data_IF_525239234448
#
_entry.id   IF_525239234448
#
_cell.length_a   1.000
_cell.length_b   1.000
_cell.length_c   1.000
_cell.angle_alpha   90.00
_cell.angle_beta   90.00
_cell.angle_gamma   90.00
#
_symmetry.space_group_name_H-M   'P 1'
#
loop_
_entity.id
_entity.type
_entity.pdbx_description
1 polymer ?
#
# COMPACT_ATOMS: atom_id res chain seq x y z
N UNK A 1 -9.00 -2.85 -1.13
CA UNK A 1 -7.68 -2.74 -1.34
C UNK A 1 -8.05 -1.25 -2.37
N UNK A 2 -8.34 -1.05 -3.05
CA UNK A 2 -8.49 -0.22 -4.39
C UNK A 2 -9.48 1.01 -3.96
N UNK A 3 -10.66 0.53 -3.44
CA UNK A 3 -11.34 1.25 -2.56
C UNK A 3 -10.59 2.04 -1.44
N UNK A 4 -10.17 1.08 -0.70
CA UNK A 4 -9.65 1.72 0.65
C UNK A 4 -8.75 3.02 -0.07
N UNK A 5 -7.90 3.01 -0.74
CA UNK A 5 -7.06 3.78 -1.14
C UNK A 5 -7.80 4.53 -2.32
N UNK A 6 -8.66 4.43 -2.64
CA UNK A 6 -9.38 5.92 -3.07
C UNK A 6 -10.26 7.08 -1.76
N UNK A 7 -10.56 6.05 -0.63
CA UNK A 7 -11.11 6.40 0.19
C UNK A 7 -9.80 7.52 1.03
N UNK A 8 -8.81 7.00 1.57
CA UNK A 8 -7.61 7.51 1.73
C UNK A 8 -7.17 8.69 1.04
N UNK A 9 -7.29 8.93 -0.42
CA UNK A 9 -6.43 9.61 -1.08
C UNK A 9 -7.77 10.79 -1.03
N UNK A 10 -8.56 11.15 -0.85
CA UNK A 10 -9.75 12.36 -0.33
C UNK A 10 -10.03 12.62 1.16
N UNK A 11 -10.14 11.71 2.22
CA UNK A 11 -10.03 11.87 3.65
C UNK A 11 -9.00 12.57 3.95
N UNK A 12 -7.72 13.14 3.74
CA UNK A 12 -6.95 14.23 4.12
C UNK A 12 -7.59 15.10 3.66
N UNK A 13 -8.17 15.42 2.30
CA UNK A 13 -8.41 16.40 1.54
C UNK A 13 -9.54 17.19 2.69
N UNK A 14 -10.61 16.58 2.78
CA UNK A 14 -12.02 16.73 3.55
C UNK A 14 -11.50 17.36 5.32
N UNK A 15 -10.45 16.45 5.58
CA UNK A 15 -9.84 16.64 7.38
C UNK A 15 -9.38 17.79 7.69
N UNK A 16 -8.12 18.63 5.97
CA UNK A 16 -7.96 20.02 5.84
C UNK A 16 -8.71 21.32 5.70
N UNK A 17 -10.29 20.78 5.46
CA UNK A 17 -11.10 21.78 5.18
C UNK A 17 -11.77 21.76 6.51
N UNK A 18 -11.93 21.30 7.48
CA UNK A 18 -12.64 21.19 8.97
C UNK A 18 -11.43 22.08 9.76
N UNK A 19 -12.10 22.95 10.47
CA UNK A 19 -11.67 23.80 11.86
C UNK A 19 -11.79 22.71 13.23
N UNK A 20 -10.72 22.27 13.24
CA UNK A 20 -10.47 21.23 14.23
C UNK A 20 -9.60 21.81 15.27
N UNK A 21 -9.73 21.67 16.61
CA UNK A 21 -8.39 21.57 18.08
C UNK A 21 -7.36 20.94 17.78
N UNK A 22 -6.08 21.10 18.11
CA UNK A 22 -5.69 20.77 18.38
C UNK A 22 -5.34 19.63 18.81
N UNK A 23 -5.80 18.86 19.90
CA UNK A 23 -6.09 17.50 20.15
C UNK A 23 -7.30 16.86 19.12
N UNK A 24 -7.91 17.45 18.64
CA UNK A 24 -8.84 16.45 17.21
C UNK A 24 -7.99 16.63 15.78
N UNK A 25 -6.76 17.33 15.84
CA UNK A 25 -5.93 17.04 14.56
C UNK A 25 -4.96 16.15 15.21
N UNK A 26 -4.83 15.76 16.44
CA UNK A 26 -3.41 14.69 16.88
C UNK A 26 -4.42 13.46 16.47
N UNK A 27 -5.53 13.22 17.45
CA UNK A 27 -6.65 12.14 17.25
C UNK A 27 -6.65 11.84 15.78
N UNK A 28 -6.63 12.72 14.86
CA UNK A 28 -7.15 12.52 13.34
C UNK A 28 -5.61 11.81 12.61
N UNK A 29 -4.64 12.62 13.49
CA UNK A 29 -3.35 11.52 12.99
C UNK A 29 -3.33 10.05 13.05
N UNK A 30 -3.60 9.99 14.33
CA UNK A 30 -3.61 8.39 14.83
C UNK A 30 -4.29 7.59 14.48
N UNK A 31 -5.09 8.08 14.18
CA UNK A 31 -6.77 7.43 13.75
C UNK A 31 -6.48 7.10 12.20
N UNK A 32 -6.15 7.76 11.59
CA UNK A 32 -5.33 7.64 10.00
C UNK A 32 -4.29 6.40 9.43
N UNK A 33 -3.30 6.78 10.65
CA UNK A 33 -2.24 5.38 10.81
C UNK A 33 -2.74 4.51 11.11
N UNK A 34 -3.77 4.02 12.11
CA UNK A 34 -4.51 2.90 12.31
C UNK A 34 -5.05 2.35 11.51
N UNK A 35 -5.73 3.16 10.30
CA UNK A 35 -7.19 2.38 9.42
C UNK A 35 -5.94 2.22 8.26
N UNK A 36 -5.05 3.56 8.15
CA UNK A 36 -3.73 2.80 7.07
C UNK A 36 -3.27 1.30 7.20
N UNK A 37 -2.48 1.32 8.76
CA UNK A 37 -2.33 -0.23 9.21
C UNK A 37 -2.92 -1.20 8.79
N UNK A 38 -4.47 -0.96 8.88
CA UNK A 38 -5.29 -2.62 9.15
C UNK A 38 -5.76 -2.15 7.28
N UNK A 39 -6.30 -1.45 6.28
CA UNK A 39 -6.52 -1.26 5.18
C UNK A 39 -5.21 -1.93 4.27
N UNK A 40 -4.13 -1.33 4.53
CA UNK A 40 -2.78 -2.11 3.72
C UNK A 40 -1.57 -2.36 4.24
N UNK A 41 -1.82 -2.71 5.76
CA UNK A 41 -0.99 -4.09 5.81
C UNK A 41 -1.58 -5.42 6.76
N UNK A 42 -2.87 -4.98 7.39
CA UNK A 42 -3.29 -6.21 8.13
C UNK A 42 -4.06 -6.77 6.80
N UNK A 43 -4.83 -5.98 5.93
CA UNK A 43 -5.84 -6.90 5.15
C UNK A 43 -5.33 -7.58 4.30
N UNK A 44 -4.15 -7.17 3.47
CA UNK A 44 -3.65 -7.74 2.29
C UNK A 44 -2.61 -8.81 2.73
N UNK A 45 -2.06 -8.89 3.59
CA UNK A 45 -1.36 -9.64 4.57
C UNK A 45 -2.52 -11.12 4.79
N UNK A 46 -3.46 -11.02 5.41
CA UNK A 46 -4.46 -11.76 5.36
C UNK A 46 -5.31 -12.35 4.04
N UNK A 47 -4.90 -11.63 3.16
CA UNK A 47 -5.63 -12.06 1.78
C UNK A 47 -4.65 -12.88 1.10
N UNK A 48 -2.70 -12.33 1.53
CA UNK A 48 -1.83 -13.29 0.83
C UNK A 48 -1.81 -14.49 1.88
N UNK A 49 -1.75 -14.27 3.02
CA UNK A 49 -1.73 -15.73 3.67
C UNK A 49 -3.09 -16.76 3.18
N UNK A 50 -4.11 -16.13 2.85
CA UNK A 50 -5.12 -17.19 2.73
C UNK A 50 -5.03 -17.47 1.26
N UNK A 51 -4.69 -17.26 0.35
CA UNK A 51 -4.49 -17.48 -0.99
C UNK A 51 -3.29 -18.13 -0.73
N UNK A 52 -2.09 -17.80 -0.57
CA UNK A 52 -0.89 -18.97 -0.18
C UNK A 52 -0.49 -20.17 0.63
N UNK A 53 -2.75 -20.57 0.56
CA UNK A 53 -2.86 -22.16 1.55
C UNK A 53 -2.05 -22.60 2.64
N UNK A 54 -2.12 -20.81 3.44
CA UNK A 54 -1.69 -20.74 4.99
C UNK A 54 -0.16 -21.60 5.18
N UNK A 55 0.60 -21.21 3.87
CA UNK A 55 2.07 -22.12 4.43
C UNK A 55 2.70 -21.21 5.56
N UNK A 56 3.64 -21.73 6.30
CA UNK A 56 3.98 -20.84 7.37
C UNK A 56 5.02 -19.81 7.09
N UNK A 57 5.82 -19.54 5.24
CA UNK A 57 6.68 -19.01 5.02
C UNK A 57 5.84 -18.05 4.57
N UNK A 58 4.62 -18.04 4.31
CA UNK A 58 3.79 -17.29 3.80
C UNK A 58 2.81 -15.94 4.94
N UNK A 59 2.87 -17.08 6.07
CA UNK A 59 2.60 -16.28 7.44
C UNK A 59 3.47 -15.42 8.12
N UNK A 60 5.14 -15.87 8.26
CA UNK A 60 6.29 -14.90 8.55
C UNK A 60 6.16 -13.84 7.05
N UNK A 61 6.28 -14.18 5.89
CA UNK A 61 6.26 -12.97 5.58
C UNK A 61 4.95 -11.77 5.23
N UNK A 62 3.59 -12.24 5.81
CA UNK A 62 2.83 -11.46 6.44
C UNK A 62 3.48 -10.86 7.67
N UNK A 63 3.90 -10.93 8.52
CA UNK A 63 3.92 -11.21 10.16
C UNK A 63 5.00 -9.70 9.75
N UNK A 64 6.11 -9.91 8.65
CA UNK A 64 6.98 -9.17 8.61
C UNK A 64 6.63 -7.90 7.75
N UNK A 65 6.12 -8.01 6.76
CA UNK A 65 5.02 -7.11 6.23
C UNK A 65 3.81 -6.09 7.11
N UNK A 66 3.03 -6.72 7.96
CA UNK A 66 2.45 -5.75 9.10
C UNK A 66 3.63 -5.43 10.02
N UNK A 67 4.90 -5.56 10.44
CA UNK A 67 5.55 -5.16 11.31
C UNK A 67 6.37 -3.94 10.16
N UNK A 68 6.93 -4.31 8.99
CA UNK A 68 7.39 -3.28 8.33
C UNK A 68 6.28 -2.03 8.30
N UNK A 69 5.19 -2.09 8.00
CA UNK A 69 3.67 -1.23 7.83
C UNK A 69 4.18 -0.47 9.23
N UNK A 70 3.91 -1.40 10.40
CA UNK A 70 3.36 -0.62 12.05
C UNK A 70 4.86 0.69 11.65
N UNK A 71 6.25 -0.04 11.33
CA UNK A 71 7.38 0.84 11.21
C UNK A 71 7.49 1.92 10.61
N UNK A 72 6.85 1.71 9.47
CA UNK A 72 6.26 2.60 8.33
C UNK A 72 6.03 4.04 8.93
N UNK A 73 4.59 3.83 9.75
CA UNK A 73 3.84 4.68 10.20
C UNK A 73 4.42 5.15 11.14
N UNK A 74 4.57 4.76 12.03
CA UNK A 74 5.44 5.13 13.55
C UNK A 74 6.22 6.19 12.86
N UNK A 75 7.73 5.88 12.05
CA UNK A 75 8.87 7.01 11.70
C UNK A 75 8.14 7.89 10.70
N UNK A 76 7.17 7.85 9.99
CA UNK A 76 6.46 8.96 9.55
C UNK A 76 6.04 9.96 10.27
N UNK A 77 4.93 9.55 10.91
CA UNK A 77 4.34 10.37 12.07
C UNK A 77 5.21 11.24 12.98
N UNK A 78 6.55 10.71 13.49
CA UNK A 78 7.63 11.05 13.79
C UNK A 78 8.33 12.09 12.86
N UNK A 79 8.76 12.00 11.70
CA UNK A 79 9.35 13.12 10.74
C UNK A 79 8.50 14.08 10.49
N UNK A 80 7.20 13.77 10.45
CA UNK A 80 6.27 14.85 10.25
C UNK A 80 5.52 15.71 11.15
N UNK A 81 5.78 15.66 11.95
CA UNK A 81 5.60 16.11 13.04
C UNK A 81 6.77 17.22 13.77
N UNK A 82 8.13 16.84 13.38
CA UNK A 82 9.11 17.32 13.72
C UNK A 82 9.14 18.41 12.19
N UNK A 83 8.81 17.84 11.51
CA UNK A 83 9.04 18.90 10.29
C UNK A 83 7.96 20.30 9.84
N UNK A 84 6.72 19.83 10.69
CA UNK A 84 5.30 20.50 10.96
C UNK A 84 6.70 21.91 12.21
N UNK A 85 6.98 21.21 13.35
CA UNK A 85 7.60 22.27 14.12
C UNK A 85 8.90 23.35 13.31
N UNK A 86 8.98 22.59 12.35
CA UNK A 86 10.68 23.19 11.79
C UNK A 86 9.97 24.45 10.33
N UNK A 87 8.97 23.92 9.64
CA UNK A 87 8.59 24.41 8.17
C UNK A 87 7.56 24.10 7.97
N UNK A 88 6.68 25.16 7.50
CA UNK A 88 5.14 25.34 7.02
C UNK A 88 5.52 25.04 5.64
N UNK A 89 6.27 24.78 4.79
CA UNK A 89 6.66 24.60 3.60
C UNK A 89 6.02 23.06 3.28
N UNK A 90 4.87 22.96 2.21
CA UNK A 90 4.64 21.02 1.63
C UNK A 90 6.05 20.47 1.48
N UNK A 91 5.85 18.97 2.06
CA UNK A 91 7.01 17.84 1.66
C UNK A 91 7.47 17.31 0.65
N UNK A 92 8.00 17.46 0.04
CA UNK A 92 8.83 17.41 -1.41
C UNK A 92 9.18 15.81 -1.63
N UNK A 93 9.64 15.19 -0.72
CA UNK A 93 9.84 14.03 -0.57
C UNK A 93 9.34 13.14 0.23
N UNK A 94 8.96 11.99 0.14
CA UNK A 94 8.96 10.64 1.40
C UNK A 94 10.51 9.81 1.20
N UNK A 95 10.28 9.32 2.61
CA UNK A 95 11.33 8.85 3.28
C UNK A 95 10.53 6.99 3.08
N UNK A 96 11.39 5.95 2.32
CA UNK A 96 10.46 4.70 2.16
C UNK A 96 9.28 4.80 1.34
N UNK A 97 8.87 3.35 0.77
CA UNK A 97 7.57 3.14 0.11
C UNK A 97 6.40 3.59 0.78
N UNK A 98 5.61 4.30 0.52
CA UNK A 98 4.40 4.49 1.30
C UNK A 98 3.68 3.26 1.28
N UNK A 99 3.17 3.10 2.62
CA UNK A 99 1.90 1.72 2.83
C UNK A 99 1.14 1.82 2.07
N UNK A 100 0.10 2.75 1.44
CA UNK A 100 -1.37 2.99 0.74
C UNK A 100 -0.62 2.63 -0.81
N UNK A 101 0.63 1.93 -1.15
CA UNK A 101 1.51 1.42 -1.91
C UNK A 101 0.76 -0.04 -2.71
N UNK A 102 0.31 -0.35 -0.93
CA UNK A 102 -0.33 -1.83 -1.83
C UNK A 102 -1.54 -2.23 -1.89
N UNK A 103 -2.34 -0.91 -1.91
CA UNK A 103 -3.32 -0.67 -2.65
C UNK A 103 -3.55 -1.08 -4.15
N UNK A 104 -2.31 -0.71 -4.90
CA UNK A 104 -2.05 -0.94 -5.96
C UNK A 104 -1.64 -2.47 -6.70
N UNK A 105 -0.33 -2.45 -5.90
CA UNK A 105 0.88 -3.67 -5.84
C UNK A 105 -0.18 -5.08 -6.17
N UNK A 106 -0.97 -5.38 -4.52
CA UNK A 106 -1.57 -6.69 -4.63
C UNK A 106 -3.05 -6.74 -5.45
N UNK A 107 -3.80 -5.90 -5.72
CA UNK A 107 -4.75 -5.81 -6.81
C UNK A 107 -4.10 -5.80 -8.12
N UNK A 108 -2.89 -5.46 -8.68
CA UNK A 108 -2.13 -5.46 -9.84
C UNK A 108 -1.52 -6.88 -10.15
N UNK A 109 -1.40 -7.71 -9.46
CA UNK A 109 -0.56 -8.99 -9.31
C UNK A 109 -1.38 -9.82 -9.46
N UNK A 110 -2.69 -9.73 -8.47
CA UNK A 110 -4.12 -10.69 -8.79
C UNK A 110 -4.66 -10.67 -10.48
N UNK A 111 -5.13 -9.35 -10.86
CA UNK A 111 -5.21 -8.74 -12.14
C UNK A 111 -4.33 -9.77 -13.54
N UNK A 112 -2.94 -9.73 -13.31
CA UNK A 112 -2.18 -10.19 -14.03
C UNK A 112 -1.83 -11.85 -13.82
N UNK A 113 -2.37 -12.42 -12.40
CA UNK A 113 -2.83 -13.56 -12.35
C UNK A 113 -3.66 -13.78 -13.16
N UNK A 114 -4.93 -13.20 -13.26
CA UNK A 114 -5.79 -13.52 -14.01
C UNK A 114 -5.76 -13.95 -15.36
N UNK A 115 -4.92 -13.06 -16.02
CA UNK A 115 -4.69 -12.77 -17.21
C UNK A 115 -3.57 -14.02 -17.86
N UNK A 116 -2.82 -14.38 -16.98
CA UNK A 116 -1.65 -15.32 -17.14
C UNK A 116 -2.63 -16.52 -17.43
N UNK A 117 -3.25 -16.92 -15.89
CA UNK A 117 -4.50 -18.00 -15.95
C UNK A 117 -5.19 -18.49 -17.09
N UNK A 118 -5.79 -17.26 -18.06
CA UNK A 118 -6.57 -17.41 -19.22
C UNK A 118 -5.52 -17.66 -20.30
N UNK A 119 -4.09 -17.18 -20.28
CA UNK A 119 -3.75 -17.29 -22.22
C UNK A 119 -2.44 -18.35 -21.27
N UNK A 120 -2.54 -18.84 -19.94
CA UNK A 120 -1.54 -20.08 -19.79
C UNK A 120 -1.62 -21.26 -21.00
N UNK A 121 -2.52 -21.69 -21.32
CA UNK A 121 -2.57 -22.80 -22.65
C UNK A 121 -1.63 -22.70 -23.98
N UNK A 122 -1.54 -21.25 -23.79
CA UNK A 122 -0.90 -21.05 -25.24
C UNK A 122 0.54 -20.35 -25.04
N UNK A 123 0.94 -20.65 -23.46
CA UNK A 123 2.34 -19.97 -23.07
C UNK A 123 3.52 -21.20 -23.09
N UNK A 124 4.26 -21.73 -23.79
CA UNK A 124 5.13 -22.89 -23.25
C UNK A 124 6.20 -22.51 -22.23
N UNK A 125 5.55 -21.20 -20.85
CA UNK A 125 6.93 -21.38 -19.58
C UNK A 125 6.10 -21.88 -18.48
N UNK A 126 6.99 -21.99 -18.35
CA UNK A 126 6.67 -22.81 -16.37
C UNK A 126 7.02 -21.66 -15.93
N UNK A 127 5.32 -21.01 -15.47
CA UNK A 127 5.27 -20.15 -14.48
C UNK A 127 5.35 -20.82 -12.71
N UNK A 128 6.55 -19.98 -11.92
CA UNK A 128 6.18 -20.43 -11.06
C UNK A 128 5.17 -20.14 -10.23
N UNK A 129 4.41 -21.26 -8.66
CA UNK A 129 3.46 -21.00 -8.55
C UNK A 129 3.43 -19.64 -7.71
N UNK A 130 2.25 -19.18 -8.45
CA UNK A 130 1.61 -17.52 -8.08
C UNK A 130 1.73 -17.53 -6.21
N UNK A 131 1.51 -18.54 -5.29
CA UNK A 131 1.49 -18.41 -3.71
C UNK A 131 3.16 -17.98 -3.80
N UNK A 132 4.32 -18.71 -4.45
CA UNK A 132 5.28 -18.08 -3.73
C UNK A 132 5.66 -16.88 -4.31
N UNK A 133 5.29 -16.20 -5.49
CA UNK A 133 5.20 -14.69 -6.21
C UNK A 133 4.70 -14.14 -4.87
N UNK A 134 3.63 -14.17 -4.78
CA UNK A 134 2.77 -13.59 -3.56
C UNK A 134 3.90 -13.32 -2.30
N UNK A 135 4.36 -14.80 -2.13
CA UNK A 135 5.24 -14.62 -1.13
C UNK A 135 6.74 -13.96 -1.19
N UNK A 136 6.92 -13.81 -1.64
CA UNK A 136 8.55 -13.21 -2.38
C UNK A 136 7.72 -11.65 -2.43
N UNK A 137 6.38 -11.24 -2.86
CA UNK A 137 6.53 -9.86 -3.39
C UNK A 137 6.32 -9.00 -2.02
N UNK A 138 5.58 -9.63 -0.91
CA UNK A 138 5.51 -9.68 0.64
C UNK A 138 6.59 -9.44 1.00
N UNK A 139 7.30 -10.45 1.26
CA UNK A 139 9.01 -9.72 1.25
C UNK A 139 9.74 -8.56 1.09
N UNK A 140 9.99 -8.54 -0.10
CA UNK A 140 10.08 -7.46 -0.84
C UNK A 140 9.48 -6.02 -0.53
N UNK A 141 8.20 -6.01 -0.33
CA UNK A 141 7.44 -4.64 0.02
C UNK A 141 7.78 -4.57 1.45
N UNK A 142 7.83 -5.29 2.01
CA UNK A 142 8.47 -5.48 3.59
C UNK A 142 9.57 -4.44 3.94
N UNK A 143 10.43 -4.94 3.37
CA UNK A 143 11.77 -4.78 3.13
C UNK A 143 11.82 -3.10 2.60
N UNK A 144 10.80 -2.70 1.48
CA UNK A 144 10.70 -1.66 1.00
C UNK A 144 10.21 -0.97 1.58
N UNK A 145 9.15 -1.02 2.83
CA UNK A 145 8.82 -0.17 3.77
C UNK A 145 9.76 0.68 4.86
N UNK A 146 10.68 -0.22 5.10
CA UNK A 146 11.71 0.25 6.18
C UNK A 146 12.96 0.59 5.62
N UNK A 147 13.03 0.65 4.23
CA UNK A 147 14.04 1.13 3.67
C UNK A 147 13.96 2.78 3.26
N UNK A 148 15.44 3.23 3.57
CA UNK A 148 15.26 4.94 3.37
C UNK A 148 15.68 5.28 1.78
N UNK A 149 14.66 4.99 0.80
CA UNK A 149 14.69 5.80 -0.18
C UNK A 149 13.89 6.84 -0.38
N UNK A 150 14.43 8.15 -0.69
CA UNK A 150 13.89 8.70 -0.96
C UNK A 150 12.63 9.27 -2.26
N UNK A 151 11.90 8.94 -1.90
CA UNK A 151 10.57 8.47 -3.13
C UNK A 151 9.75 10.23 -3.19
N UNK A 152 10.17 10.25 -4.38
CA UNK A 152 9.34 12.00 -4.51
C UNK A 152 8.08 11.98 -4.34
N UNK A 153 7.05 12.80 -3.56
CA UNK A 153 5.31 13.23 -3.98
C UNK A 153 5.29 13.16 -5.38
N UNK A 154 4.08 11.95 -5.24
CA UNK A 154 3.71 12.47 -6.27
C UNK A 154 2.47 13.49 -6.68
N UNK A 155 2.67 14.48 -7.46
CA UNK A 155 1.60 15.55 -8.08
C UNK A 155 0.73 15.20 -8.63
N UNK A 156 -0.03 16.26 -9.08
CA UNK A 156 -1.35 15.62 -9.75
C UNK A 156 -1.44 14.89 -11.14
N UNK A 157 -0.31 15.02 -11.62
CA UNK A 157 -0.25 13.98 -13.13
C UNK A 157 0.32 13.05 -12.39
N UNK A 158 0.99 12.54 -11.95
CA UNK A 158 1.43 11.18 -11.34
C UNK A 158 -0.56 10.37 -10.09
N UNK A 159 -0.92 11.75 -9.34
CA UNK A 159 -1.95 11.04 -8.88
C UNK A 159 -3.14 10.29 -10.19
N UNK A 160 -3.41 11.27 -11.24
CA UNK A 160 -4.48 11.07 -11.86
C UNK A 160 -3.62 9.22 -12.51
N UNK A 161 -2.23 9.30 -12.79
CA UNK A 161 -1.92 7.91 -13.51
C UNK A 161 -1.77 6.97 -12.79
N UNK A 162 -2.13 6.96 -11.91
CA UNK A 162 -2.32 6.36 -10.38
C UNK A 162 -3.36 5.56 -10.60
N UNK A 163 -4.52 6.92 -10.85
CA UNK A 163 -6.26 6.79 -10.77
C UNK A 163 -6.24 5.80 -11.80
N UNK A 164 -5.86 6.10 -12.95
CA UNK A 164 -6.36 5.13 -14.04
C UNK A 164 -5.24 3.57 -14.31
N UNK A 165 -4.46 3.45 -13.70
CA UNK A 165 -4.33 2.15 -13.28
C UNK A 165 -4.71 1.62 -12.39
N UNK A 166 -5.17 2.38 -11.32
CA UNK A 166 -6.36 1.29 -10.49
C UNK A 166 -7.37 0.93 -11.28
N UNK A 167 -8.03 2.07 -12.26
CA UNK A 167 -9.26 1.95 -12.90
C UNK A 167 -9.06 0.46 -14.08
N UNK A 168 -8.05 0.60 -14.61
CA UNK A 168 -7.20 -0.37 -15.47
C UNK A 168 -7.24 -1.96 -14.67
N UNK A 169 -6.69 -2.07 -13.33
CA UNK A 169 -6.72 -2.85 -12.81
C UNK A 169 -8.15 -3.78 -12.35
N UNK A 170 -8.88 -2.28 -11.95
CA UNK A 170 -10.50 -3.00 -11.71
C UNK A 170 -10.74 -3.79 -13.03
N UNK A 171 -10.56 -2.70 -14.34
CA UNK A 171 -10.90 -3.61 -15.31
C UNK A 171 -10.49 -4.72 -15.91
N UNK A 172 -8.94 -5.37 -15.41
CA UNK A 172 -8.51 -6.46 -15.70
C UNK A 172 -9.03 -7.57 -15.09
N UNK A 173 -9.75 -7.17 -13.53
CA UNK A 173 -10.14 -8.37 -12.03
C UNK A 173 -11.43 -8.98 -12.83
N UNK A 174 -12.78 -7.73 -13.90
CA UNK A 174 -13.98 -7.97 -13.66
C UNK A 174 -13.16 -8.51 -15.26
N UNK A 175 -12.54 -8.78 -16.05
CA UNK A 175 -12.52 -9.19 -17.67
C UNK A 175 -11.79 -10.67 -17.50
N UNK A 176 -11.32 -10.92 -16.03
CA UNK A 176 -10.88 -12.14 -15.28
C UNK A 176 -11.79 -13.68 -15.23
#
# INVERSE_FOLDING_TARGET
LLFSGLCDMFDGKIARRTNRSPEAKEFGIQIDSLCDLICFGVYPAFIVTTISSKHWISMIAGALFVLGGVIRLAYFNVVENERQHQTSENRKYYQGLPITSSALIFPFIYAVEGLVNRYKPKIPIQIPSMNLIYTIIMFLVAFLFVWDIKVKKPGLKETVVMGILGLLIVVGILIR
#
